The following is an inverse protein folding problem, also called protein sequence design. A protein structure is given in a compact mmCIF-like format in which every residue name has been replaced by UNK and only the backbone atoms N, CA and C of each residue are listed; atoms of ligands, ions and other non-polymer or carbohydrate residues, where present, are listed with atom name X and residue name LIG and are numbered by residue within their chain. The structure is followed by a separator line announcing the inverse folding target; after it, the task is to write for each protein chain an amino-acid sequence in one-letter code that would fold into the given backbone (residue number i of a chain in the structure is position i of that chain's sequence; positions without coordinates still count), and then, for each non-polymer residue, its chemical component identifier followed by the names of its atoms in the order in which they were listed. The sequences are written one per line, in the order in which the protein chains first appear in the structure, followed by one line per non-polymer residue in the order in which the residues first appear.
data_IF_498411756954
#
_entry.id   IF_498411756954
#
_cell.length_a   1.000
_cell.length_b   1.000
_cell.length_c   1.000
_cell.angle_alpha   90.00
_cell.angle_beta   90.00
_cell.angle_gamma   90.00
#
_symmetry.space_group_name_H-M   'P 1'
#
loop_
_entity.id
_entity.type
_entity.pdbx_description
1 polymer ?
#
# COMPACT_ATOMS: atom_id res chain seq x y z
N UNK A 1 -54.03 32.21 -33.24
CA UNK A 1 -53.23 32.99 -32.14
C UNK A 1 -53.13 31.28 -32.26
N UNK A 2 -51.48 30.49 -32.47
CA UNK A 2 -51.25 29.28 -31.99
C UNK A 2 -50.45 29.42 -31.41
N UNK A 3 -50.25 29.11 -29.82
CA UNK A 3 -49.46 29.44 -29.03
C UNK A 3 -48.10 28.42 -29.02
N UNK A 4 -46.85 27.83 -29.53
CA UNK A 4 -45.80 27.09 -29.95
C UNK A 4 -45.67 27.19 -28.42
N UNK A 5 -46.04 26.22 -27.66
CA UNK A 5 -45.33 25.84 -26.15
C UNK A 5 -43.78 24.71 -26.72
N UNK A 6 -42.49 25.61 -26.62
CA UNK A 6 -41.53 25.22 -26.40
C UNK A 6 -40.71 24.51 -25.40
N UNK A 7 -41.11 23.50 -25.15
CA UNK A 7 -40.82 22.66 -24.24
C UNK A 7 -39.04 22.40 -24.20
N UNK A 8 -38.36 23.39 -23.28
CA UNK A 8 -36.90 22.93 -23.42
C UNK A 8 -36.97 21.45 -22.51
N UNK A 9 -36.41 20.19 -23.10
CA UNK A 9 -35.72 19.20 -22.29
C UNK A 9 -34.81 19.32 -21.69
N UNK A 10 -34.18 19.80 -20.51
CA UNK A 10 -32.88 20.07 -20.02
C UNK A 10 -32.70 18.60 -19.70
N UNK A 11 -31.39 18.01 -20.67
CA UNK A 11 -30.41 17.16 -20.69
C UNK A 11 -29.71 17.33 -19.04
N UNK A 12 -30.17 16.82 -17.93
CA UNK A 12 -28.94 16.78 -16.60
C UNK A 12 -28.41 15.54 -17.08
N UNK A 13 -27.19 15.80 -17.63
CA UNK A 13 -26.11 15.11 -17.48
C UNK A 13 -25.39 14.78 -16.48
N UNK A 14 -25.94 13.49 -15.55
CA UNK A 14 -25.45 13.11 -14.67
C UNK A 14 -24.39 12.72 -15.16
N UNK A 15 -22.85 13.04 -15.09
CA UNK A 15 -21.20 12.85 -14.89
C UNK A 15 -21.33 11.81 -13.58
N UNK A 16 -21.59 10.61 -14.01
CA UNK A 16 -20.78 9.89 -13.68
C UNK A 16 -19.15 9.77 -13.21
N UNK A 17 -19.26 10.63 -12.76
CA UNK A 17 -17.33 10.70 -12.25
C UNK A 17 -16.67 9.55 -10.85
N UNK A 18 -16.30 8.19 -11.50
CA UNK A 18 -16.21 7.68 -10.71
C UNK A 18 -15.18 8.58 -9.61
N UNK A 19 -15.39 8.28 -8.22
CA UNK A 19 -14.45 9.22 -7.37
C UNK A 19 -13.33 8.39 -7.06
N UNK A 20 -12.01 8.70 -7.53
CA UNK A 20 -10.75 8.52 -7.10
C UNK A 20 -10.60 9.22 -5.67
N UNK A 21 -9.89 8.35 -4.70
CA UNK A 21 -9.45 8.57 -3.62
C UNK A 21 -7.81 8.73 -3.46
N UNK A 22 -7.12 9.55 -3.11
CA UNK A 22 -5.90 9.68 -3.16
C UNK A 22 -5.39 9.57 -1.31
N UNK A 23 -3.98 9.44 -1.29
CA UNK A 23 -3.09 10.08 0.19
C UNK A 23 -1.55 9.84 0.31
N UNK A 24 -0.73 10.78 0.13
CA UNK A 24 0.53 10.83 0.38
C UNK A 24 1.12 10.61 1.83
N UNK A 25 0.11 10.43 2.68
CA UNK A 25 0.51 10.25 4.45
C UNK A 25 0.08 8.63 4.84
N UNK A 26 -0.05 7.86 4.21
CA UNK A 26 -0.28 6.90 4.51
C UNK A 26 0.70 6.24 5.43
N UNK A 27 0.41 5.10 6.63
CA UNK A 27 1.04 4.20 7.26
C UNK A 27 1.18 3.11 6.94
N UNK A 28 2.62 2.83 6.73
CA UNK A 28 3.07 1.29 6.57
C UNK A 28 3.88 0.51 7.65
N UNK A 29 3.79 -0.44 8.55
CA UNK A 29 4.54 -0.84 9.24
C UNK A 29 5.10 -2.17 8.61
N UNK A 30 6.63 -2.62 8.62
CA UNK A 30 7.20 -3.76 8.38
C UNK A 30 7.54 -4.02 10.05
N UNK A 31 7.60 -5.65 10.39
CA UNK A 31 7.83 -6.31 11.62
C UNK A 31 8.32 -7.32 11.00
N UNK A 32 9.59 -7.75 11.53
CA UNK A 32 10.66 -8.99 10.67
C UNK A 32 11.44 -9.27 12.08
N UNK A 33 10.75 -8.88 13.53
CA UNK A 33 11.74 -9.39 14.50
C UNK A 33 11.08 -10.07 14.84
N UNK A 34 11.90 -10.92 15.85
CA UNK A 34 11.94 -11.99 16.97
C UNK A 34 11.88 -12.05 17.99
N UNK A 35 12.10 -13.45 18.97
CA UNK A 35 11.58 -13.05 20.34
C UNK A 35 13.01 -12.49 20.92
N UNK A 36 14.36 -12.63 20.02
CA UNK A 36 15.76 -12.09 20.25
C UNK A 36 15.71 -10.63 19.87
N UNK A 37 15.12 -9.63 18.65
CA UNK A 37 15.52 -8.62 18.56
C UNK A 37 14.81 -8.07 17.98
N UNK A 38 14.20 -7.08 18.20
CA UNK A 38 12.63 -5.96 17.83
C UNK A 38 13.04 -5.61 16.50
N UNK A 39 12.77 -6.11 15.45
CA UNK A 39 13.28 -5.31 14.59
C UNK A 39 11.61 -4.77 13.59
N UNK A 40 11.14 -3.32 13.53
CA UNK A 40 10.25 -2.86 13.17
C UNK A 40 10.58 -1.47 12.73
N UNK A 41 10.08 -1.47 11.66
CA UNK A 41 10.12 -0.02 11.14
C UNK A 41 8.97 0.45 10.35
N UNK A 42 8.42 2.40 10.80
CA UNK A 42 7.11 2.47 10.55
C UNK A 42 7.21 3.73 8.94
N UNK A 43 6.63 3.48 8.01
CA UNK A 43 6.94 4.49 7.34
C UNK A 43 5.59 5.21 7.39
N UNK A 44 5.69 6.83 7.33
CA UNK A 44 3.96 7.71 7.68
C UNK A 44 4.39 8.58 6.38
N UNK A 45 4.66 7.99 4.80
CA UNK A 45 4.92 8.45 3.74
C UNK A 45 4.21 7.43 2.26
N UNK A 46 3.16 6.69 2.62
CA UNK A 46 3.02 5.96 1.87
C UNK A 46 1.79 6.54 0.68
N UNK A 47 2.04 6.15 -0.61
CA UNK A 47 1.23 6.86 -1.24
C UNK A 47 0.17 6.03 -1.85
N UNK A 48 -1.28 5.81 -1.26
CA UNK A 48 -2.16 5.08 -1.58
C UNK A 48 -3.22 5.47 -2.68
N UNK A 49 -3.92 5.27 -3.93
CA UNK A 49 -4.86 5.71 -4.68
C UNK A 49 -5.31 4.46 -4.77
N UNK A 50 -7.09 4.66 -4.65
CA UNK A 50 -8.27 3.83 -5.05
C UNK A 50 -9.25 4.24 -6.27
N UNK A 51 -9.52 3.87 -7.10
CA UNK A 51 -10.69 4.71 -8.09
C UNK A 51 -12.30 3.78 -7.30
N UNK A 52 -12.92 3.92 -7.22
CA UNK A 52 -14.59 3.77 -6.58
C UNK A 52 -15.38 3.07 -7.47
N UNK A 53 -15.07 3.53 -8.91
CA UNK A 53 -15.46 2.94 -9.75
C UNK A 53 -15.41 1.44 -10.60
N UNK A 54 -14.23 0.84 -10.31
CA UNK A 54 -13.43 0.02 -11.04
C UNK A 54 -12.63 -1.19 -10.44
N UNK A 55 -12.40 -0.22 -8.80
CA UNK A 55 -11.97 -1.34 -7.70
C UNK A 55 -10.53 -0.81 -7.50
N UNK A 56 -10.21 -0.36 -8.44
CA UNK A 56 -8.56 -0.42 -8.81
C UNK A 56 -7.67 -0.23 -6.99
N UNK A 57 -6.88 -0.13 -7.22
CA UNK A 57 -5.81 -0.26 -5.92
C UNK A 57 -4.72 -0.13 -5.95
N UNK A 58 -3.69 1.02 -6.14
CA UNK A 58 -2.51 1.25 -5.90
C UNK A 58 -1.86 1.65 -4.88
N UNK A 59 -1.14 1.13 -4.32
CA UNK A 59 -0.36 1.25 -2.98
C UNK A 59 1.73 1.40 -3.49
N UNK A 60 2.04 2.68 -2.79
CA UNK A 60 3.52 2.91 -2.88
C UNK A 60 4.31 3.39 -1.65
N UNK A 61 5.50 2.74 -1.48
CA UNK A 61 6.41 3.23 -0.30
C UNK A 61 7.14 3.47 -1.10
N UNK A 62 8.64 4.19 0.01
CA UNK A 62 9.85 4.70 -0.47
C UNK A 62 10.34 3.82 0.51
N UNK A 63 11.46 3.17 0.41
CA UNK A 63 12.12 2.09 1.10
C UNK A 63 12.92 2.57 2.31
N UNK A 64 13.31 4.26 1.62
CA UNK A 64 14.16 4.98 2.37
C UNK A 64 13.46 6.08 3.52
N UNK A 65 12.11 5.55 3.35
CA UNK A 65 11.41 6.68 4.38
C UNK A 65 10.97 5.60 5.45
N UNK A 66 11.55 4.45 5.81
CA UNK A 66 10.90 3.44 6.58
C UNK A 66 11.57 4.00 8.05
N UNK A 67 11.79 4.36 9.24
CA UNK A 67 12.11 4.67 10.06
C UNK A 67 12.21 3.62 11.69
N UNK A 68 13.62 3.18 11.80
CA UNK A 68 13.84 2.48 12.61
C UNK A 68 13.98 3.05 14.02
N UNK A 69 14.26 2.25 14.88
CA UNK A 69 14.53 2.89 16.17
C UNK A 69 15.68 2.86 16.66
N UNK A 70 16.66 2.04 16.20
CA UNK A 70 18.47 2.19 15.67
C UNK A 70 18.95 2.40 14.43
N UNK A 71 19.45 3.45 14.48
CA UNK A 71 20.17 4.32 13.34
C UNK A 71 21.13 2.83 12.38
N UNK A 72 21.89 2.37 12.82
CA UNK A 72 22.88 0.94 12.48
C UNK A 72 21.54 0.23 11.70
N UNK A 73 20.35 -0.06 12.65
CA UNK A 73 19.57 -0.74 11.47
C UNK A 73 19.06 -0.50 10.73
N UNK A 74 18.42 0.95 10.41
CA UNK A 74 17.66 1.30 9.49
C UNK A 74 19.13 1.77 8.55
N UNK A 75 20.10 1.47 8.85
CA UNK A 75 21.12 1.44 7.22
C UNK A 75 21.32 0.42 6.85
N UNK A 76 21.88 -0.77 8.00
CA UNK A 76 21.65 -2.27 7.23
C UNK A 76 20.14 -2.65 6.35
N UNK A 77 19.45 -2.00 6.83
CA UNK A 77 17.76 -2.66 6.11
C UNK A 77 18.13 -1.80 4.67
N UNK A 78 18.57 -0.36 4.69
CA UNK A 78 18.72 -0.08 3.33
C UNK A 78 19.74 -0.10 2.53
N UNK A 79 20.88 -0.70 3.00
CA UNK A 79 22.54 -0.70 2.55
C UNK A 79 22.63 -2.48 2.21
N UNK A 80 22.15 -3.05 2.84
CA UNK A 80 22.81 -4.55 2.83
C UNK A 80 21.41 -5.47 2.05
N UNK A 81 19.94 -5.13 2.85
CA UNK A 81 18.70 -6.07 3.13
C UNK A 81 18.14 -5.67 1.55
N UNK A 82 17.65 -4.35 1.35
CA UNK A 82 16.68 -3.71 0.75
C UNK A 82 17.13 -3.14 -0.52
N UNK A 83 18.72 -2.95 -0.89
CA UNK A 83 19.39 -2.21 -1.46
C UNK A 83 18.65 -1.16 -2.07
N UNK A 84 18.42 0.06 -1.17
CA UNK A 84 17.28 1.23 -1.57
C UNK A 84 17.99 2.27 -2.52
N UNK A 85 18.84 2.22 -2.75
CA UNK A 85 19.72 2.88 -4.08
C UNK A 85 19.08 2.66 -5.62
N UNK A 86 19.39 1.10 -4.92
CA UNK A 86 18.76 0.25 -6.33
C UNK A 86 17.45 -0.23 -6.75
N UNK A 87 16.87 -0.43 -5.62
CA UNK A 87 14.92 -1.44 -5.47
C UNK A 87 14.38 0.32 -4.84
N UNK A 88 14.71 1.56 -4.96
CA UNK A 88 13.72 2.85 -3.91
C UNK A 88 12.75 2.53 -3.35
N UNK A 89 11.30 1.75 -3.83
CA UNK A 89 10.12 1.32 -3.71
C UNK A 89 9.51 -0.22 -3.58
N UNK A 90 8.77 -0.07 -2.47
CA UNK A 90 7.73 -1.33 -2.92
C UNK A 90 6.45 -0.55 -3.56
N UNK A 91 5.80 -1.62 -4.13
CA UNK A 91 4.34 -1.33 -4.93
C UNK A 91 3.68 -2.24 -4.78
N UNK A 92 2.04 -2.08 -4.95
CA UNK A 92 1.29 -2.83 -4.84
C UNK A 92 0.69 -2.25 -5.90
N UNK A 93 0.31 -2.90 -7.09
CA UNK A 93 -1.07 -2.89 -8.48
C UNK A 93 -1.48 -4.11 -8.23
N UNK A 94 -2.79 -3.58 -8.06
CA UNK A 94 -4.08 -4.36 -8.48
C UNK A 94 -5.31 -3.63 -8.17
N UNK A 95 -6.54 -4.52 -7.55
CA UNK A 95 -7.87 -4.63 -7.06
C UNK A 95 -8.17 -4.73 -5.79
N UNK A 96 -9.13 -4.17 -5.32
CA UNK A 96 -9.58 -4.46 -3.89
C UNK A 96 -11.31 -4.96 -4.33
N UNK A 97 -10.94 -6.25 -4.08
CA UNK A 97 -12.34 -7.08 -4.28
C UNK A 97 -13.10 -7.94 -3.22
N UNK A 98 -14.08 -8.07 -2.94
CA UNK A 98 -14.70 -9.17 -1.74
C UNK A 98 -13.44 -9.24 -0.47
N UNK A 99 -13.20 -7.98 0.10
CA UNK A 99 -12.56 -7.84 1.53
C UNK A 99 -11.04 -8.09 1.20
N UNK A 100 -10.31 -8.21 -0.21
CA UNK A 100 -9.00 -8.68 -0.38
C UNK A 100 -8.54 -7.70 -1.39
N UNK A 101 -7.11 -7.62 -0.85
CA UNK A 101 -6.57 -7.05 -2.06
C UNK A 101 -5.83 -7.54 -2.82
N UNK A 102 -6.05 -7.87 -4.16
CA UNK A 102 -5.54 -8.81 -5.29
C UNK A 102 -4.56 -8.11 -6.76
N UNK A 103 -3.95 -8.94 -6.62
CA UNK A 103 -2.89 -8.15 -7.35
C UNK A 103 -1.43 -8.61 -7.47
N UNK A 104 -0.33 -7.34 -7.85
CA UNK A 104 1.40 -7.87 -7.66
C UNK A 104 1.20 -7.09 -6.98
N UNK A 105 2.48 -7.60 -5.89
CA UNK A 105 3.73 -6.77 -5.33
C UNK A 105 4.86 -6.70 -5.37
N UNK A 106 5.40 -5.91 -6.13
CA UNK A 106 6.63 -5.72 -6.24
C UNK A 106 7.77 -5.24 -4.85
N UNK A 107 8.80 -5.83 -4.55
CA UNK A 107 9.69 -5.62 -3.23
C UNK A 107 11.44 -5.96 -4.16
N UNK A 108 11.99 -5.11 -3.62
CA UNK A 108 13.49 -5.63 -4.00
C UNK A 108 13.60 -5.75 -5.59
N UNK A 109 13.12 -5.45 -6.54
CA UNK A 109 12.89 -5.79 -7.76
C UNK A 109 11.68 -7.35 -8.46
N UNK A 110 11.42 -8.16 -7.30
CA UNK A 110 11.19 -9.01 -7.69
C UNK A 110 9.60 -9.11 -7.08
N UNK A 111 8.62 -9.20 -8.53
CA UNK A 111 6.98 -9.22 -8.51
C UNK A 111 6.48 -10.15 -7.90
N UNK A 112 5.87 -10.80 -6.95
CA UNK A 112 4.68 -11.61 -6.56
C UNK A 112 3.28 -11.08 -6.61
N UNK A 113 2.47 -12.64 -6.76
CA UNK A 113 1.05 -12.14 -7.07
C UNK A 113 0.45 -11.95 -5.67
N UNK A 114 -0.26 -11.30 -5.23
CA UNK A 114 -0.89 -11.36 -3.70
C UNK A 114 -2.34 -11.60 -3.78
N UNK A 115 -2.87 -11.75 -2.90
CA UNK A 115 -4.23 -12.23 -2.52
C UNK A 115 -4.62 -11.99 -0.95
N UNK A 116 -4.38 -10.62 -0.23
CA UNK A 116 -4.76 -10.48 1.05
C UNK A 116 -5.57 -9.90 1.48
N UNK A 117 -5.82 -10.09 3.17
CA UNK A 117 -7.16 -9.92 3.22
C UNK A 117 -6.95 -8.19 3.46
N UNK A 118 -7.79 -7.21 3.06
CA UNK A 118 -8.09 -5.90 3.14
C UNK A 118 -9.55 -5.52 3.66
N UNK A 119 -9.36 -4.26 4.36
CA UNK A 119 -10.91 -3.58 4.79
C UNK A 119 -10.68 -2.43 3.97
N UNK A 120 -11.97 -1.32 3.66
CA UNK A 120 -11.86 -0.46 2.82
C UNK A 120 -13.33 -0.03 2.96
N UNK A 121 -13.00 0.95 3.96
CA UNK A 121 -14.04 1.87 4.98
C UNK A 121 -14.12 2.88 4.68
N UNK A 122 -15.52 3.66 3.59
CA UNK A 122 -15.88 4.74 3.56
C UNK A 122 -16.43 5.20 4.67
N UNK A 123 -15.52 6.32 5.43
CA UNK A 123 -15.65 7.70 6.26
C UNK A 123 -16.09 9.11 5.95
N UNK A 124 -17.19 9.67 5.77
CA UNK A 124 -17.46 10.64 4.95
C UNK A 124 -17.33 11.09 3.46
N UNK A 125 -16.21 11.98 2.99
CA UNK A 125 -15.63 12.01 1.80
C UNK A 125 -13.80 11.57 1.52
N UNK A 126 -14.12 10.34 2.76
CA UNK A 126 -12.64 9.37 2.76
C UNK A 126 -13.13 7.91 2.54
N UNK A 127 -12.03 7.59 2.25
CA UNK A 127 -11.91 5.85 2.53
C UNK A 127 -10.42 5.65 3.47
N UNK A 128 -10.97 4.70 4.14
CA UNK A 128 -9.74 4.29 4.97
C UNK A 128 -9.32 2.72 4.66
N UNK A 129 -8.29 2.80 3.81
CA UNK A 129 -7.94 1.09 3.27
C UNK A 129 -6.97 0.18 5.09
N UNK A 130 -7.22 -0.70 5.13
CA UNK A 130 -6.47 -1.29 5.86
C UNK A 130 -6.10 -2.88 5.24
N UNK A 131 -4.73 -3.08 5.72
CA UNK A 131 -4.58 -4.28 5.42
C UNK A 131 -3.63 -5.39 7.08
N UNK A 132 -3.52 -6.62 6.74
CA UNK A 132 -2.35 -6.75 7.37
C UNK A 132 -1.76 -8.24 7.11
N UNK A 133 -1.15 -8.34 6.61
CA UNK A 133 -0.29 -9.43 5.76
C UNK A 133 1.09 -10.06 6.33
N UNK A 134 1.41 -11.64 5.44
CA UNK A 134 2.94 -11.18 5.74
C UNK A 134 3.45 -11.59 4.65
N UNK A 135 4.74 -11.62 4.34
CA UNK A 135 5.54 -12.52 3.59
C UNK A 135 6.98 -12.70 3.52
N UNK A 136 7.26 -13.58 2.76
CA UNK A 136 8.22 -14.24 3.06
C UNK A 136 9.66 -13.84 2.80
N UNK A 137 10.58 -13.23 3.26
CA UNK A 137 11.47 -12.19 2.62
C UNK A 137 12.21 -12.87 2.00
N UNK A 138 12.64 -13.86 1.50
CA UNK A 138 13.88 -14.91 0.78
C UNK A 138 12.54 -14.69 -0.45
N UNK A 139 11.27 -14.99 -0.80
CA UNK A 139 10.78 -14.88 -2.12
C UNK A 139 10.97 -13.31 -2.84
N UNK A 140 10.87 -12.89 -2.46
CA UNK A 140 11.39 -10.92 -2.74
C UNK A 140 13.27 -11.00 -3.19
N UNK A 141 13.68 -12.08 -3.11
CA UNK A 141 15.27 -11.75 -3.37
C UNK A 141 16.31 -11.35 -2.25
N UNK A 142 15.20 -11.13 -1.18
CA UNK A 142 16.29 -10.90 0.23
C UNK A 142 16.79 -11.65 1.05
N UNK A 143 18.60 -12.14 1.15
CA UNK A 143 19.32 -13.07 1.77
C UNK A 143 18.68 -12.78 3.17
N UNK A 144 18.67 -13.75 3.96
CA UNK A 144 18.94 -13.43 5.69
C UNK A 144 19.91 -14.02 5.77
N UNK A 145 21.22 -13.57 6.36
CA UNK A 145 22.56 -14.16 6.62
C UNK A 145 22.11 -15.03 7.75
N UNK A 146 23.00 -15.96 7.90
CA UNK A 146 23.08 -17.27 8.77
C UNK A 146 23.94 -16.48 9.75
N UNK A 147 24.42 -15.68 10.24
CA UNK A 147 24.76 -15.42 11.68
C UNK A 147 24.19 -14.49 12.25
N UNK A 148 23.07 -14.42 11.28
CA UNK A 148 21.50 -13.28 11.86
C UNK A 148 20.55 -13.74 11.92
N UNK A 149 19.99 -15.36 10.97
CA UNK A 149 18.95 -15.63 11.07
C UNK A 149 17.75 -15.94 12.47
N UNK A 150 19.11 -16.15 13.14
CA UNK A 150 17.62 -16.62 14.27
C UNK A 150 16.94 -15.20 15.82
N UNK A 151 17.77 -14.08 14.85
CA UNK A 151 17.24 -12.59 14.87
C UNK A 151 16.09 -11.92 14.45
N UNK A 152 15.94 -12.73 12.84
CA UNK A 152 15.15 -12.09 11.82
C UNK A 152 14.23 -13.40 11.37
N UNK A 153 12.86 -12.67 11.98
CA UNK A 153 11.59 -13.65 11.24
C UNK A 153 11.27 -13.77 9.82
N UNK A 154 11.87 -14.81 8.92
CA UNK A 154 11.73 -15.16 8.07
C UNK A 154 10.82 -14.49 7.42
N UNK A 155 9.47 -14.78 8.20
CA UNK A 155 8.01 -14.08 7.58
C UNK A 155 8.23 -12.55 8.07
N UNK A 156 8.19 -11.25 7.75
CA UNK A 156 7.87 -10.12 7.57
C UNK A 156 6.14 -9.82 7.38
N UNK A 157 5.95 -9.34 8.75
CA UNK A 157 4.48 -8.70 9.19
C UNK A 157 4.47 -7.31 8.29
N UNK A 158 3.23 -7.52 7.31
CA UNK A 158 3.40 -5.44 6.45
C UNK A 158 2.12 -5.60 6.96
N UNK A 159 1.95 -4.32 8.13
CA UNK A 159 0.86 -3.42 7.96
C UNK A 159 0.31 -2.21 7.44
N UNK A 160 -0.97 -1.96 6.86
CA UNK A 160 -1.27 -0.64 5.68
C UNK A 160 -2.16 -0.26 6.81
N UNK A 161 -1.99 1.47 6.74
CA UNK A 161 -3.33 1.94 7.23
C UNK A 161 -3.48 3.07 6.93
N UNK A 162 -4.10 3.56 5.75
CA UNK A 162 -4.25 4.77 4.61
C UNK A 162 -5.28 5.54 4.72
N UNK A 163 -5.98 6.49 5.12
CA UNK A 163 -6.36 7.42 5.18
C UNK A 163 -7.03 8.46 3.63
N UNK A 164 -7.61 7.82 2.56
CA UNK A 164 -7.30 8.51 1.41
C UNK A 164 -8.44 9.16 1.28
N UNK A 165 -8.54 10.44 0.84
CA UNK A 165 -9.15 11.78 0.42
C UNK A 165 -9.63 11.85 -1.05
N UNK A 166 -11.23 11.89 -1.25
CA UNK A 166 -11.75 12.47 -2.47
C UNK A 166 -11.00 13.24 -3.49
N UNK A 167 -10.91 12.80 -4.45
CA UNK A 167 -10.23 14.20 -5.49
C UNK A 167 -11.00 14.21 -6.58
#
# INVERSE_FOLDING_TARGET
MKALLSILTMVFCLSLSGQQYLTRQGTLTFDAGSPLEDIRATSNSATAVYDGKDGKLGVQVLMTSFEFRRALMQEHFNENYVESEVYPKAVFKGEFKDDRAIGTLDIHGVSQDVNVPATLVKENDAVRLKASFAVTIEDFGVAIPRAVANKIDPQAKITVDCTLQAR
#
